data_IF_687500234008
#
_entry.id   IF_687500234008
#
_cell.length_a   1.000
_cell.length_b   1.000
_cell.length_c   1.000
_cell.angle_alpha   90.00
_cell.angle_beta   90.00
_cell.angle_gamma   90.00
#
_symmetry.space_group_name_H-M   'P 1'
#
loop_
_entity.id
_entity.type
_entity.pdbx_description
1 polymer ?
#
# COMPACT_ATOMS: atom_id res chain seq x y z
N UNK A 1 7.32 -19.44 18.25
CA UNK A 1 8.28 -20.20 19.32
C UNK A 1 8.00 -20.72 20.02
N UNK A 2 6.77 -21.35 20.11
CA UNK A 2 6.32 -22.11 21.97
C UNK A 2 5.70 -23.56 21.89
N UNK A 3 6.21 -24.27 20.69
CA UNK A 3 5.42 -25.57 20.95
C UNK A 3 6.56 -26.56 20.66
N UNK A 4 8.18 -26.31 20.94
CA UNK A 4 9.01 -27.54 21.04
C UNK A 4 9.84 -27.33 22.21
N UNK A 5 9.46 -26.86 22.86
CA UNK A 5 10.37 -26.65 24.44
C UNK A 5 9.86 -26.80 25.78
N UNK A 6 8.82 -27.92 25.46
CA UNK A 6 8.02 -28.47 26.87
C UNK A 6 8.09 -29.88 26.90
N UNK A 7 8.50 -30.60 25.78
CA UNK A 7 8.63 -32.17 25.67
C UNK A 7 10.75 -32.28 26.07
N UNK A 8 10.86 -32.18 27.29
CA UNK A 8 11.77 -32.87 28.23
C UNK A 8 11.77 -32.54 29.64
N UNK A 9 10.71 -32.74 30.71
CA UNK A 9 11.27 -32.58 32.31
C UNK A 9 10.13 -33.34 32.56
N UNK A 10 10.51 -35.01 32.71
CA UNK A 10 9.19 -36.00 33.80
C UNK A 10 8.39 -36.76 32.72
N UNK A 11 9.28 -37.36 32.32
CA UNK A 11 8.98 -39.03 31.34
C UNK A 11 7.39 -39.60 32.39
N UNK A 12 6.17 -38.63 32.02
CA UNK A 12 4.73 -39.17 32.08
C UNK A 12 3.77 -38.53 31.10
N UNK A 13 3.42 -39.23 30.04
CA UNK A 13 2.50 -38.98 29.39
C UNK A 13 1.35 -37.77 29.93
N UNK A 14 1.72 -36.46 29.66
CA UNK A 14 0.54 -35.42 29.90
C UNK A 14 -0.62 -35.76 29.60
N UNK A 15 -1.68 -35.04 29.89
CA UNK A 15 -2.85 -35.37 29.70
C UNK A 15 -3.41 -35.15 27.98
N UNK A 16 -4.06 -35.73 27.50
CA UNK A 16 -3.68 -35.78 26.03
C UNK A 16 -5.12 -34.77 25.60
N UNK A 17 -5.03 -33.73 25.42
CA UNK A 17 -6.46 -33.41 24.18
C UNK A 17 -6.39 -33.79 23.22
N UNK A 18 -7.91 -33.67 22.79
CA UNK A 18 -8.34 -34.13 21.63
C UNK A 18 -8.00 -34.05 20.36
N UNK A 19 -7.92 -34.37 19.14
CA UNK A 19 -6.93 -34.01 18.05
C UNK A 19 -8.37 -32.71 17.48
N UNK A 20 -9.55 -32.78 17.55
CA UNK A 20 -10.07 -31.63 17.13
C UNK A 20 -9.49 -30.19 18.10
N UNK A 21 -9.52 -30.29 19.07
CA UNK A 21 -9.11 -29.22 20.20
C UNK A 21 -7.64 -29.10 19.53
N UNK A 22 -6.85 -29.72 19.45
CA UNK A 22 -5.05 -29.35 18.71
C UNK A 22 -5.10 -28.99 17.50
N UNK A 23 -6.47 -29.49 16.46
CA UNK A 23 -6.50 -28.41 15.35
C UNK A 23 -6.86 -26.98 15.40
N UNK A 24 -8.00 -26.92 16.05
CA UNK A 24 -8.45 -25.52 16.71
C UNK A 24 -7.61 -24.71 17.13
N UNK A 25 -6.72 -25.11 18.04
CA UNK A 25 -5.64 -23.78 18.38
C UNK A 25 -4.44 -24.03 17.18
N UNK A 26 -4.52 -24.71 16.83
CA UNK A 26 -3.49 -24.76 15.54
C UNK A 26 -3.91 -23.87 14.74
N UNK A 27 -5.15 -23.54 14.27
CA UNK A 27 -5.99 -22.70 13.29
C UNK A 27 -5.74 -20.94 13.76
N UNK A 28 -6.21 -21.44 15.25
CA UNK A 28 -5.86 -20.05 15.85
C UNK A 28 -4.49 -19.00 15.81
N UNK A 29 -3.71 -20.12 15.96
CA UNK A 29 -2.54 -19.74 16.25
C UNK A 29 -1.93 -18.78 14.95
N UNK A 30 -2.12 -19.51 13.70
CA UNK A 30 -2.16 -19.50 12.06
C UNK A 30 -2.48 -18.11 12.25
N UNK A 31 -4.09 -18.09 12.29
CA UNK A 31 -4.52 -17.01 12.05
C UNK A 31 -4.30 -15.56 12.53
N UNK A 32 -3.84 -16.18 14.14
CA UNK A 32 -3.44 -14.53 14.80
C UNK A 32 -1.91 -14.26 14.15
N UNK A 33 -0.76 -14.89 13.68
CA UNK A 33 0.14 -14.93 13.04
C UNK A 33 -0.08 -14.21 11.99
N UNK A 34 -1.14 -14.49 10.82
CA UNK A 34 -1.38 -14.19 9.87
C UNK A 34 -2.03 -12.63 10.06
N UNK A 35 -2.85 -12.42 10.35
CA UNK A 35 -3.36 -10.81 11.11
C UNK A 35 -2.18 -9.87 11.43
N UNK A 36 -1.62 -9.95 11.93
CA UNK A 36 -0.42 -9.08 12.64
C UNK A 36 0.65 -9.16 11.14
N UNK A 37 1.29 -10.35 10.55
CA UNK A 37 1.72 -10.09 9.48
C UNK A 37 0.77 -9.34 8.22
N UNK A 38 -0.31 -9.39 7.96
CA UNK A 38 -1.58 -8.63 7.11
C UNK A 38 -1.20 -7.26 7.34
N UNK A 39 -1.29 -6.84 8.87
CA UNK A 39 -1.41 -5.51 9.19
C UNK A 39 0.05 -5.05 9.21
N UNK A 40 0.95 -5.53 9.29
CA UNK A 40 2.25 -4.80 8.73
C UNK A 40 2.40 -4.50 7.37
N UNK A 41 2.04 -5.71 6.38
CA UNK A 41 2.36 -5.40 4.79
C UNK A 41 1.32 -5.29 4.18
N UNK A 42 0.24 -4.50 4.55
CA UNK A 42 -0.54 -3.76 4.17
C UNK A 42 -0.25 -2.01 4.69
N UNK A 43 0.17 -2.07 6.06
CA UNK A 43 0.78 -0.19 5.81
C UNK A 43 2.28 -0.21 5.05
N UNK A 44 2.54 -1.00 5.25
CA UNK A 44 3.93 -1.22 4.25
C UNK A 44 3.81 -0.63 2.47
N UNK A 45 3.27 -1.57 2.31
CA UNK A 45 2.37 -1.02 1.22
C UNK A 45 1.69 -0.10 0.85
N UNK A 46 1.20 0.66 1.66
CA UNK A 46 0.35 1.91 1.39
C UNK A 46 1.44 3.03 1.42
N UNK A 47 2.41 2.85 2.51
CA UNK A 47 3.22 3.85 2.81
C UNK A 47 4.57 3.25 2.90
N UNK A 48 5.17 2.98 2.14
CA UNK A 48 6.55 2.76 2.03
C UNK A 48 7.38 3.95 3.41
N UNK A 49 7.32 4.32 2.68
CA UNK A 49 7.81 5.82 3.70
C UNK A 49 7.31 5.71 5.30
N UNK A 50 8.32 5.19 6.35
CA UNK A 50 8.02 5.36 7.69
C UNK A 50 7.83 6.31 7.85
N UNK A 51 7.54 7.47 7.77
CA UNK A 51 7.26 8.70 8.32
C UNK A 51 5.51 9.08 8.04
N UNK A 52 5.19 8.87 6.52
CA UNK A 52 3.93 8.77 6.37
C UNK A 52 3.40 7.68 6.65
N UNK A 53 3.94 6.30 6.75
CA UNK A 53 3.64 5.31 7.64
C UNK A 53 2.77 5.34 9.07
N UNK A 54 3.75 5.95 9.51
CA UNK A 54 3.16 6.60 11.32
C UNK A 54 1.81 7.43 11.23
N UNK A 55 1.57 7.66 10.43
CA UNK A 55 0.56 8.95 10.29
C UNK A 55 -0.45 8.45 9.56
N UNK A 56 -0.23 7.24 8.66
CA UNK A 56 -1.42 6.32 8.92
C UNK A 56 -1.77 5.93 9.70
N UNK A 57 -0.88 5.30 10.61
CA UNK A 57 -1.73 4.42 12.08
C UNK A 57 -1.92 5.40 12.88
N UNK A 58 -1.71 6.81 12.97
CA UNK A 58 -2.71 7.60 13.82
C UNK A 58 -3.93 8.15 13.25
N UNK A 59 -3.98 7.74 11.76
CA UNK A 59 -5.06 8.28 11.07
C UNK A 59 -6.66 7.60 11.41
N UNK A 60 -7.40 8.32 12.30
CA UNK A 60 -8.29 8.92 13.04
C UNK A 60 -9.82 8.61 12.05
N UNK A 61 -10.30 7.77 11.71
CA UNK A 61 -11.68 7.62 11.27
C UNK A 61 -13.13 8.17 11.42
N UNK A 62 -12.67 9.20 12.54
CA UNK A 62 -13.79 10.12 12.94
C UNK A 62 -13.84 11.70 12.38
N UNK A 63 -13.50 11.55 10.95
CA UNK A 63 -13.92 13.02 10.78
C UNK A 63 -14.93 12.97 9.43
N UNK A 64 -15.37 11.79 9.42
CA UNK A 64 -17.31 12.13 8.43
C UNK A 64 -17.89 13.35 8.54
N UNK A 65 -18.12 13.89 9.91
CA UNK A 65 -19.00 15.03 10.34
C UNK A 65 -19.15 16.06 9.74
N UNK A 66 -17.87 16.49 9.46
CA UNK A 66 -17.54 18.39 8.80
C UNK A 66 -17.36 18.60 7.17
N UNK A 67 -17.56 17.57 6.47
CA UNK A 67 -17.62 17.94 4.74
C UNK A 67 -16.02 18.31 4.53
N UNK A 68 -15.32 18.22 5.20
CA UNK A 68 -13.82 18.59 5.03
C UNK A 68 -13.32 16.84 3.97
N UNK A 69 -12.78 17.59 2.81
CA UNK A 69 -11.70 16.73 1.80
C UNK A 69 -10.69 15.80 2.62
N UNK A 70 -10.88 15.01 2.41
CA UNK A 70 -10.34 13.65 3.42
C UNK A 70 -8.80 13.89 3.18
N UNK A 71 -8.04 14.56 3.65
CA UNK A 71 -6.54 14.39 3.66
C UNK A 71 -6.20 13.89 4.64
N UNK A 72 -4.77 12.77 4.45
CA UNK A 72 -4.42 12.22 5.24
C UNK A 72 -3.47 12.58 6.22
N UNK A 73 -3.04 13.87 5.83
CA UNK A 73 -2.11 15.00 6.91
C UNK A 73 -0.31 14.38 6.31
N UNK A 74 -0.46 13.98 5.50
CA UNK A 74 1.19 14.01 4.42
C UNK A 74 1.19 13.70 3.40
N UNK A 75 1.85 14.57 2.70
CA UNK A 75 2.00 14.44 1.38
C UNK A 75 2.03 12.91 0.53
N UNK A 76 1.29 12.86 -0.45
CA UNK A 76 1.53 11.52 -1.52
C UNK A 76 2.66 12.29 -2.59
N UNK A 77 3.11 10.98 -3.26
CA UNK A 77 4.33 11.13 -3.91
C UNK A 77 4.01 12.01 -5.33
N UNK A 78 2.77 11.77 -5.48
CA UNK A 78 2.28 12.24 -6.93
C UNK A 78 1.64 13.47 -6.94
N UNK A 79 1.13 13.87 -5.73
CA UNK A 79 0.87 15.52 -5.40
C UNK A 79 2.34 16.48 -5.40
N UNK A 80 3.54 16.17 -4.86
CA UNK A 80 4.90 16.36 -4.95
C UNK A 80 5.23 16.77 -6.41
N UNK A 81 5.25 15.62 -7.04
CA UNK A 81 5.42 15.62 -8.61
C UNK A 81 4.73 16.68 -9.33
N UNK A 82 3.26 16.71 -9.40
CA UNK A 82 2.31 17.39 -9.94
C UNK A 82 2.70 18.77 -9.46
N UNK A 83 2.74 18.96 -7.76
CA UNK A 83 3.43 20.52 -7.16
C UNK A 83 4.55 21.32 -8.09
N UNK A 84 5.87 20.54 -8.12
CA UNK A 84 6.56 20.72 -9.56
C UNK A 84 6.72 20.81 -10.55
N UNK A 85 5.61 20.33 -11.20
CA UNK A 85 5.42 20.70 -12.43
C UNK A 85 4.32 21.71 -12.82
N UNK A 86 3.66 22.16 -12.00
CA UNK A 86 2.88 23.34 -12.40
C UNK A 86 3.80 24.54 -11.67
N UNK A 87 4.44 24.92 -10.65
CA UNK A 87 5.23 25.61 -10.43
C UNK A 87 6.28 25.79 -11.73
N UNK A 88 7.00 25.21 -12.22
CA UNK A 88 7.87 25.57 -13.67
C UNK A 88 6.66 25.76 -14.81
N UNK A 89 5.78 24.29 -14.72
CA UNK A 89 4.76 24.77 -15.84
C UNK A 89 4.55 26.54 -16.00
N UNK A 90 4.31 27.05 -14.66
CA UNK A 90 3.52 28.19 -15.10
C UNK A 90 4.78 29.44 -15.51
N UNK A 91 6.05 28.95 -14.51
CA UNK A 91 7.64 30.11 -15.22
C UNK A 91 7.51 30.30 -16.15
N UNK A 92 7.06 28.80 -17.36
CA UNK A 92 7.47 28.86 -18.49
C UNK A 92 6.97 29.45 -19.33
N UNK A 93 5.63 30.40 -18.61
CA UNK A 93 4.83 30.86 -19.22
C UNK A 93 3.50 30.08 -20.13
N UNK A 94 2.38 30.83 -20.36
CA UNK A 94 1.16 30.08 -21.25
C UNK A 94 1.73 30.28 -22.98
N UNK A 95 2.73 30.40 -23.35
CA UNK A 95 3.46 30.34 -24.78
C UNK A 95 4.22 29.68 -24.67
N UNK A 96 4.51 28.61 -23.77
CA UNK A 96 5.46 27.84 -24.20
C UNK A 96 4.71 26.45 -24.09
N UNK A 97 4.75 25.69 -24.97
CA UNK A 97 3.91 24.38 -25.26
C UNK A 97 4.53 23.57 -24.53
N UNK A 98 5.73 23.21 -23.67
CA UNK A 98 6.19 22.45 -22.72
C UNK A 98 5.38 22.77 -20.98
N UNK A 99 5.60 24.30 -21.10
CA UNK A 99 4.98 25.11 -19.72
C UNK A 99 3.69 24.54 -19.82
N UNK A 100 2.46 24.54 -20.62
CA UNK A 100 1.33 24.31 -20.68
C UNK A 100 1.06 22.86 -20.60
N UNK A 101 1.89 21.98 -21.42
CA UNK A 101 2.06 20.77 -21.41
C UNK A 101 2.67 20.01 -19.87
N UNK A 102 3.24 20.83 -18.73
CA UNK A 102 3.61 20.33 -17.50
C UNK A 102 2.51 20.85 -16.20
N UNK A 103 1.45 22.04 -17.08
CA UNK A 103 0.71 22.57 -16.13
C UNK A 103 -0.42 21.58 -16.07
N UNK A 104 -0.73 20.49 -17.44
CA UNK A 104 -2.01 19.61 -17.42
C UNK A 104 -1.67 18.62 -16.75
N UNK A 105 0.26 18.07 -17.07
CA UNK A 105 0.12 16.51 -16.08
C UNK A 105 0.35 17.13 -14.29
N UNK A 106 0.97 18.61 -14.20
CA UNK A 106 0.98 18.30 -12.92
C UNK A 106 -0.43 18.79 -12.17
N UNK A 107 -1.77 19.21 -13.07
CA UNK A 107 -3.48 19.10 -12.41
C UNK A 107 -3.60 17.09 -12.34
N UNK A 108 -3.46 16.72 -13.32
CA UNK A 108 -3.34 15.72 -13.05
C UNK A 108 -2.86 14.62 -12.10
N UNK A 109 -1.48 14.80 -11.77
CA UNK A 109 -0.70 14.09 -10.75
C UNK A 109 -1.39 14.67 -9.46
N UNK A 110 -1.62 16.06 -8.99
CA UNK A 110 -2.92 16.26 -7.88
C UNK A 110 -3.96 15.74 -8.03
N UNK A 111 -4.93 14.83 -9.02
CA UNK A 111 -5.96 14.38 -9.04
C UNK A 111 -5.54 13.02 -8.27
N UNK A 112 -4.14 12.33 -9.51
CA UNK A 112 -3.69 11.12 -8.47
C UNK A 112 -3.56 10.75 -6.90
N UNK A 113 -2.89 12.05 -6.28
CA UNK A 113 -3.23 12.49 -5.45
C UNK A 113 -4.28 11.50 -4.28
N UNK A 114 -5.22 12.70 -4.73
CA UNK A 114 -6.33 12.69 -4.51
C UNK A 114 -7.21 11.58 -4.06
N UNK A 115 -7.05 10.99 -5.36
CA UNK A 115 -6.79 9.00 -5.42
C UNK A 115 -6.03 8.20 -4.56
N UNK A 116 -4.87 8.59 -4.56
CA UNK A 116 -4.21 7.61 -3.36
C UNK A 116 -4.57 8.10 -2.19
N UNK A 117 -5.11 8.84 -1.59
CA UNK A 117 -4.98 9.79 -0.22
C UNK A 117 -6.83 8.91 -0.15
N UNK A 118 -7.64 8.81 -1.26
CA UNK A 118 -8.96 7.82 -1.10
C UNK A 118 -8.66 6.28 -0.92
N UNK A 119 -7.74 5.86 -1.00
CA UNK A 119 -7.09 4.52 -1.25
C UNK A 119 -6.64 4.43 0.15
N UNK A 120 -5.55 4.73 0.44
CA UNK A 120 -5.13 4.97 1.96
C UNK A 120 -6.25 4.25 3.03
N UNK A 121 -6.95 6.21 3.02
CA UNK A 121 -8.39 6.06 4.18
C UNK A 121 -9.50 4.35 4.11
N UNK A 122 -9.53 4.49 2.86
CA UNK A 122 -10.47 3.16 2.53
C UNK A 122 -9.64 2.10 2.69
N UNK A 123 -8.77 1.66 3.18
CA UNK A 123 -7.84 0.55 3.36
C UNK A 123 -7.40 0.98 5.03
N UNK A 124 -7.71 1.77 5.80
CA UNK A 124 -7.03 2.10 7.23
C UNK A 124 -8.41 1.63 7.45
N UNK A 125 -9.56 2.43 7.08
CA UNK A 125 -10.80 2.12 7.63
C UNK A 125 -11.84 0.86 7.45
N UNK A 126 -11.27 0.23 6.52
CA UNK A 126 -12.53 -1.06 6.06
C UNK A 126 -11.58 -2.47 5.64
N UNK A 127 -10.04 -2.23 6.14
CA UNK A 127 -9.50 -3.36 6.35
C UNK A 127 -8.54 -3.01 7.54
N UNK A 128 -7.46 -2.46 7.93
CA UNK A 128 -6.66 -2.30 8.71
C UNK A 128 -7.27 -1.96 10.29
N UNK A 129 -8.94 -1.42 10.47
CA UNK A 129 -9.44 -1.12 11.39
C UNK A 129 -9.90 -2.24 12.17
N UNK A 130 -10.66 -2.97 11.33
CA UNK A 130 -10.85 -4.56 11.75
C UNK A 130 -10.31 -5.36 12.09
N UNK A 131 -9.47 -5.52 11.34
CA UNK A 131 -8.00 -6.48 11.45
C UNK A 131 -7.67 -6.05 13.12
N UNK A 132 -6.94 -4.56 13.23
CA UNK A 132 -6.90 -4.72 14.88
C UNK A 132 -7.63 -4.89 15.43
N UNK A 133 -9.04 -4.88 15.12
CA UNK A 133 -9.97 -4.68 16.12
C UNK A 133 -9.82 -6.48 16.43
N UNK A 134 -9.68 -7.37 15.59
CA UNK A 134 -10.19 -9.01 15.62
C UNK A 134 -8.73 -9.04 16.46
N UNK A 135 -7.39 -8.22 15.81
CA UNK A 135 -6.56 -8.87 17.20
C UNK A 135 -6.43 -8.44 18.23
N UNK A 136 -6.96 -7.35 18.74
CA UNK A 136 -6.84 -6.88 20.12
C UNK A 136 -8.24 -7.30 21.09
N UNK A 137 -8.97 -7.56 20.30
CA UNK A 137 -10.02 -8.46 21.13
C UNK A 137 -10.54 -9.97 20.64
N UNK A 138 -11.13 -10.61 20.27
CA UNK A 138 -11.48 -11.76 20.13
C UNK A 138 -10.25 -12.70 20.16
N UNK A 139 -9.03 -12.54 19.27
CA UNK A 139 -7.73 -13.21 19.12
C UNK A 139 -6.87 -12.61 20.55
N UNK A 140 -7.58 -11.80 20.99
CA UNK A 140 -6.83 -11.77 22.41
C UNK A 140 -7.30 -12.67 23.74
N UNK A 141 -8.89 -12.89 23.77
CA UNK A 141 -9.70 -13.32 24.61
C UNK A 141 -9.46 -15.39 24.42
N UNK A 142 -9.09 -15.43 22.99
CA UNK A 142 -9.09 -16.81 22.78
C UNK A 142 -7.93 -17.16 23.42
N UNK A 143 -6.86 -16.48 23.18
CA UNK A 143 -5.63 -16.55 23.91
C UNK A 143 -5.14 -16.40 25.30
N UNK A 144 -5.92 -15.59 25.87
CA UNK A 144 -6.03 -15.73 27.55
C UNK A 144 -6.69 -16.76 27.57
N UNK A 145 -7.63 -17.24 27.12
CA UNK A 145 -8.58 -18.80 27.70
C UNK A 145 -7.74 -20.06 27.50
N UNK A 146 -6.73 -19.89 26.37
CA UNK A 146 -5.71 -20.77 26.33
C UNK A 146 -4.89 -20.91 27.21
N UNK A 147 -4.38 -19.85 27.66
CA UNK A 147 -3.33 -19.60 28.52
C UNK A 147 -3.37 -20.28 30.07
N UNK A 148 -4.97 -19.96 30.27
CA UNK A 148 -5.30 -20.19 31.14
C UNK A 148 -5.86 -21.57 31.62
N UNK A 149 -6.03 -22.38 30.32
CA UNK A 149 -5.95 -23.78 30.31
C UNK A 149 -4.88 -24.41 30.99
N UNK A 150 -3.77 -24.30 30.11
CA UNK A 150 -2.77 -24.43 29.90
C UNK A 150 -2.30 -24.30 31.72
N UNK A 151 -2.52 -23.06 32.45
CA UNK A 151 -2.08 -23.11 33.69
C UNK A 151 -2.89 -24.29 34.44
N UNK A 152 -3.89 -24.34 34.59
CA UNK A 152 -4.89 -25.78 34.84
C UNK A 152 -4.43 -26.70 34.48
N UNK A 153 -4.27 -27.23 33.41
CA UNK A 153 -3.10 -28.30 32.94
C UNK A 153 -2.38 -28.47 33.79
N UNK A 154 -1.10 -27.91 34.10
CA UNK A 154 -0.51 -28.05 34.73
C UNK A 154 -0.48 -27.93 36.37
N UNK A 155 -1.58 -27.69 36.81
CA UNK A 155 -1.82 -27.72 38.50
C UNK A 155 -2.58 -28.96 38.63
N UNK A 156 -3.62 -29.58 37.60
CA UNK A 156 -4.04 -30.93 38.02
C UNK A 156 -2.94 -31.96 37.54
N UNK A 157 -1.95 -31.76 36.48
CA UNK A 157 -0.97 -33.01 36.76
C UNK A 157 0.28 -33.12 37.91
N UNK A 158 0.10 -31.22 37.93
CA UNK A 158 0.99 -32.08 39.73
C UNK A 158 0.37 -32.56 40.66
N UNK A 159 -1.04 -31.99 41.16
CA UNK A 159 -1.74 -32.80 42.02
C UNK A 159 -1.93 -34.24 41.97
N UNK A 160 -2.59 -34.45 41.01
CA UNK A 160 -2.46 -35.86 40.17
C UNK A 160 -1.34 -36.66 40.40
N UNK A 161 0.01 -36.39 40.07
CA UNK A 161 1.49 -37.13 40.48
C UNK A 161 1.57 -37.24 41.96
N UNK A 162 0.52 -36.45 43.04
CA UNK A 162 1.01 -36.16 44.51
C UNK A 162 -0.51 -37.21 44.90
N UNK A 163 -1.12 -37.71 44.41
CA UNK A 163 -2.20 -38.59 44.70
C UNK A 163 -1.72 -39.53 46.23
N UNK A 164 -2.49 -39.29 47.20
CA UNK A 164 -2.24 -40.07 48.31
C UNK A 164 -1.69 -39.10 49.13
N UNK A 165 -0.62 -37.84 48.87
CA UNK A 165 -0.14 -36.63 49.92
C UNK A 165 -0.84 -35.66 49.68
N UNK A 166 -2.11 -35.51 48.77
CA UNK A 166 -2.84 -34.29 48.60
C UNK A 166 -4.36 -34.77 48.87
N UNK A 167 -5.05 -33.86 49.69
CA UNK A 167 -7.01 -34.28 49.86
C UNK A 167 -7.30 -34.64 48.18
N UNK A 168 -7.92 -36.07 48.32
CA UNK A 168 -8.99 -35.96 46.92
C UNK A 168 -9.67 -35.13 46.67
N UNK A 169 -10.46 -34.09 47.09
CA UNK A 169 -11.26 -33.12 47.13
C UNK A 169 -10.11 -31.90 46.42
N UNK A 170 -9.13 -31.68 46.75
CA UNK A 170 -8.20 -30.62 46.25
C UNK A 170 -7.74 -30.96 44.44
N UNK A 171 -7.82 -32.49 44.67
CA UNK A 171 -7.56 -33.00 43.16
C UNK A 171 -9.47 -32.98 42.71
N UNK A 172 -10.05 -33.06 43.24
CA UNK A 172 -10.98 -33.22 42.24
C UNK A 172 -11.69 -32.02 41.62
N UNK A 173 -11.20 -31.00 43.08
CA UNK A 173 -11.02 -29.08 42.25
C UNK A 173 -10.64 -28.77 41.53
N UNK A 174 -9.48 -29.48 41.13
CA UNK A 174 -8.45 -29.10 40.14
C UNK A 174 -9.06 -29.97 38.51
N UNK A 175 -9.15 -31.02 38.58
CA UNK A 175 -10.25 -31.61 37.52
C UNK A 175 -11.29 -30.89 36.83
N UNK A 176 -12.27 -30.31 37.71
CA UNK A 176 -13.37 -29.39 37.65
C UNK A 176 -13.05 -27.62 37.29
N UNK A 177 -11.68 -27.62 37.37
CA UNK A 177 -11.44 -26.17 37.40
C UNK A 177 -10.61 -26.12 35.77
N UNK A 178 -10.23 -27.29 35.44
CA UNK A 178 -9.19 -27.58 33.96
C UNK A 178 -10.47 -28.01 33.01
N UNK A 179 -11.38 -29.02 33.41
CA UNK A 179 -12.67 -29.32 32.44
C UNK A 179 -13.31 -27.74 32.13
N UNK A 180 -13.74 -27.12 33.01
CA UNK A 180 -14.41 -25.66 32.94
C UNK A 180 -13.53 -24.83 31.72
N UNK A 181 -12.07 -24.64 31.89
CA UNK A 181 -11.45 -23.75 30.92
C UNK A 181 -11.22 -23.99 30.19
N UNK A 182 -11.14 -25.78 29.73
CA UNK A 182 -11.19 -26.40 28.30
C UNK A 182 -12.68 -26.32 27.40
N UNK A 183 -13.82 -26.15 28.08
CA UNK A 183 -15.21 -26.61 27.75
C UNK A 183 -15.14 -24.85 27.06
N UNK A 184 -14.36 -23.90 27.85
CA UNK A 184 -14.40 -22.19 27.94
C UNK A 184 -13.47 -22.18 26.46
N UNK A 185 -12.52 -23.01 26.46
CA UNK A 185 -11.24 -22.22 25.26
C UNK A 185 -11.96 -23.07 23.94
N UNK A 186 -12.19 -24.18 24.09
CA UNK A 186 -13.32 -25.00 23.29
C UNK A 186 -13.99 -24.21 22.64
N UNK A 187 -15.14 -24.07 23.07
CA UNK A 187 -16.52 -22.96 22.56
C UNK A 187 -15.75 -21.75 22.13
N UNK A 188 -14.80 -21.20 22.46
CA UNK A 188 -14.53 -19.63 22.07
C UNK A 188 -13.87 -20.11 20.50
N UNK A 189 -12.72 -20.96 20.63
CA UNK A 189 -12.01 -21.05 19.44
C UNK A 189 -13.19 -22.16 18.28
N UNK A 190 -14.10 -22.79 18.63
CA UNK A 190 -15.00 -23.09 17.73
C UNK A 190 -16.07 -21.73 17.24
N UNK A 191 -16.65 -20.98 18.25
CA UNK A 191 -17.05 -19.63 17.46
C UNK A 191 -16.32 -18.86 17.07
N UNK A 192 -15.33 -18.61 16.74
CA UNK A 192 -14.38 -17.89 15.91
C UNK A 192 -14.29 -18.49 14.54
N UNK A 193 -13.91 -19.34 14.61
CA UNK A 193 -13.63 -20.51 13.67
C UNK A 193 -15.09 -21.00 12.58
N UNK A 194 -15.89 -20.96 13.37
CA UNK A 194 -17.65 -21.03 12.47
C UNK A 194 -17.78 -19.49 12.09
N UNK A 195 -17.09 -18.72 11.92
CA UNK A 195 -17.81 -16.99 11.47
C UNK A 195 -16.60 -16.59 10.42
N UNK A 196 -15.66 -17.22 9.60
CA UNK A 196 -14.48 -17.15 9.25
C UNK A 196 -14.78 -15.86 8.06
N UNK A 197 -16.23 -16.03 7.61
CA UNK A 197 -16.51 -15.50 6.67
C UNK A 197 -16.50 -13.72 6.75
N UNK A 198 -16.37 -12.93 7.97
CA UNK A 198 -15.92 -12.27 8.41
C UNK A 198 -14.74 -11.77 7.69
N UNK A 199 -13.64 -12.23 7.82
CA UNK A 199 -12.43 -12.24 7.20
C UNK A 199 -12.05 -12.51 5.97
N UNK A 200 -13.27 -13.09 5.12
CA UNK A 200 -12.89 -12.97 4.05
C UNK A 200 -13.70 -11.52 3.16
N UNK A 201 -14.40 -11.36 4.29
CA UNK A 201 -15.11 -9.82 3.67
C UNK A 201 -14.47 -9.02 4.05
N UNK A 202 -13.22 -9.06 4.98
CA UNK A 202 -12.11 -8.05 4.90
C UNK A 202 -10.99 -8.29 3.95
N UNK A 203 -10.71 -9.13 3.41
CA UNK A 203 -9.95 -9.74 2.55
C UNK A 203 -10.20 -8.54 1.36
N UNK A 204 -11.68 -9.12 1.15
CA UNK A 204 -12.62 -8.19 -0.33
C UNK A 204 -12.62 -6.67 -0.18
N UNK A 205 -12.72 -6.27 1.15
CA UNK A 205 -12.97 -4.95 1.08
C UNK A 205 -11.74 -4.47 0.94
N UNK A 206 -10.74 -4.97 1.33
CA UNK A 206 -9.02 -4.77 0.41
C UNK A 206 -8.59 -4.67 -1.23
N UNK A 207 -9.23 -5.93 -1.92
CA UNK A 207 -8.86 -5.79 -3.32
C UNK A 207 -9.86 -4.61 -4.16
N UNK A 208 -11.46 -4.51 -3.28
CA UNK A 208 -12.27 -3.11 -3.19
C UNK A 208 -11.80 -2.02 -3.67
N UNK A 209 -11.30 -1.56 -1.91
CA UNK A 209 -10.71 -0.17 -2.63
C UNK A 209 -8.99 -0.21 -3.36
N UNK A 210 -8.56 -1.02 -3.69
CA UNK A 210 -7.05 -1.38 -4.60
C UNK A 210 -7.78 -1.49 -6.16
N UNK A 211 -9.11 -2.12 -6.29
CA UNK A 211 -9.42 -2.07 -7.96
C UNK A 211 -10.27 -0.33 -8.24
N UNK A 212 -10.73 -0.05 -6.99
CA UNK A 212 -11.19 1.17 -7.03
C UNK A 212 -10.60 2.24 -7.33
N UNK A 213 -8.89 2.18 -6.99
CA UNK A 213 -7.83 3.19 -6.93
C UNK A 213 -7.27 2.77 -8.02
N UNK A 214 -6.91 1.86 -8.84
CA UNK A 214 -6.46 1.46 -9.97
C UNK A 214 -7.67 2.07 -11.39
N UNK A 215 -8.90 1.71 -11.25
CA UNK A 215 -9.35 2.53 -12.27
C UNK A 215 -9.48 3.76 -12.49
N UNK A 216 -10.05 4.27 -11.09
CA UNK A 216 -9.62 5.86 -11.31
C UNK A 216 -8.58 6.45 -11.62
N UNK A 217 -7.44 5.72 -11.36
CA UNK A 217 -6.24 6.04 -12.07
C UNK A 217 -6.35 6.32 -12.83
N UNK A 218 -6.58 4.75 -13.89
CA UNK A 218 -6.50 4.70 -15.34
C UNK A 218 -7.36 5.69 -16.39
N UNK A 219 -8.51 6.22 -15.31
CA UNK A 219 -9.75 7.40 -16.04
C UNK A 219 -8.81 8.46 -16.03
N UNK A 220 -8.24 9.47 -15.10
CA UNK A 220 -7.39 10.50 -15.06
C UNK A 220 -6.43 9.97 -16.28
N UNK A 221 -5.37 9.04 -16.37
CA UNK A 221 -3.95 8.95 -17.42
C UNK A 221 -4.86 8.67 -18.64
N UNK A 222 -5.52 8.01 -18.61
CA UNK A 222 -6.41 8.12 -20.08
C UNK A 222 -7.07 9.22 -20.70
N UNK A 223 -7.63 10.21 -19.75
CA UNK A 223 -7.65 11.90 -19.95
C UNK A 223 -6.52 12.18 -20.64
N UNK A 224 -5.28 12.51 -19.80
CA UNK A 224 -4.32 13.36 -20.04
C UNK A 224 -3.76 12.84 -21.01
N UNK A 225 -3.25 11.54 -20.78
CA UNK A 225 -2.52 10.91 -22.46
C UNK A 225 -3.60 11.41 -23.70
N UNK A 226 -5.22 11.44 -23.71
CA UNK A 226 -5.75 12.29 -24.68
C UNK A 226 -5.60 13.93 -24.63
N UNK A 227 -5.09 14.19 -23.80
CA UNK A 227 -5.06 15.86 -23.78
C UNK A 227 -3.12 16.11 -24.45
N UNK A 228 -2.42 15.38 -24.15
CA UNK A 228 -1.29 15.48 -24.64
C UNK A 228 -0.77 14.88 -26.23
N UNK A 229 -1.50 14.29 -26.39
CA UNK A 229 -1.78 13.57 -27.95
C UNK A 229 -2.00 14.99 -28.73
N UNK A 230 -3.39 15.68 -28.48
CA UNK A 230 -3.91 16.38 -29.16
C UNK A 230 -3.31 17.69 -29.00
N UNK A 231 -2.60 18.06 -28.03
CA UNK A 231 -1.24 19.05 -28.00
C UNK A 231 -0.30 19.02 -28.69
N UNK A 232 0.37 17.60 -28.76
CA UNK A 232 1.41 17.08 -29.68
C UNK A 232 0.91 16.97 -31.29
N UNK A 233 0.00 16.40 -31.68
CA UNK A 233 -0.85 17.03 -33.15
C UNK A 233 -0.69 18.30 -33.15
N UNK A 234 -1.35 19.34 -32.47
CA UNK A 234 -1.56 20.72 -32.66
C UNK A 234 -0.77 21.52 -32.86
N UNK A 235 0.68 20.69 -32.20
CA UNK A 235 2.02 21.58 -32.25
C UNK A 235 2.90 21.29 -33.56
N UNK A 236 2.76 20.37 -33.38
CA UNK A 236 3.30 19.25 -35.12
C UNK A 236 3.01 20.65 -36.50
N UNK A 237 1.63 20.66 -36.32
CA UNK A 237 1.46 21.52 -37.57
C UNK A 237 1.55 22.72 -37.84
N UNK A 238 2.27 23.47 -36.33
CA UNK A 238 2.28 25.11 -36.34
C UNK A 238 3.55 25.27 -37.72
N UNK A 239 3.71 26.00 -38.31
CA UNK A 239 5.18 26.31 -39.06
C UNK A 239 6.26 26.67 -38.22
N UNK A 240 7.14 26.12 -38.24
CA UNK A 240 8.86 26.40 -37.41
C UNK A 240 8.73 28.02 -38.16
N UNK A 241 8.92 28.66 -36.29
CA UNK A 241 9.26 30.03 -36.67
C UNK A 241 10.76 30.26 -37.24
N UNK A 242 11.23 31.12 -37.77
CA UNK A 242 12.50 30.93 -38.42
C UNK A 242 13.44 32.23 -37.16
N UNK A 243 14.04 31.55 -36.26
CA UNK A 243 14.90 32.78 -35.31
C UNK A 243 15.47 34.04 -36.05
N UNK A 244 15.18 34.36 -36.40
CA UNK A 244 15.90 36.33 -36.68
C UNK A 244 16.44 36.29 -35.37
N UNK A 245 17.95 36.83 -35.10
CA UNK A 245 18.43 37.48 -33.96
C UNK A 245 18.29 39.05 -34.63
N UNK A 246 17.45 39.45 -32.88
CA UNK A 246 17.61 40.98 -33.32
C UNK A 246 18.92 41.69 -32.51
N UNK A 247 19.87 42.07 -33.72
CA UNK A 247 20.53 42.75 -33.88
C UNK A 247 20.72 43.81 -33.13
N UNK A 248 21.57 44.02 -31.87
CA UNK A 248 22.00 44.84 -31.08
C UNK A 248 22.17 46.59 -31.85
N UNK A 249 22.18 46.53 -32.85
CA UNK A 249 22.63 47.35 -34.08
C UNK A 249 21.58 48.36 -34.18
N UNK A 250 20.10 47.61 -34.59
CA UNK A 250 19.13 48.12 -34.55
C UNK A 250 18.45 48.49 -33.69
N UNK A 251 18.67 48.11 -32.29
CA UNK A 251 17.92 48.62 -31.28
C UNK A 251 18.62 49.89 -30.86
N UNK A 252 20.03 50.31 -30.99
CA UNK A 252 20.74 51.74 -30.85
C UNK A 252 19.73 52.86 -31.61
N UNK A 253 20.26 52.29 -32.67
CA UNK A 253 19.09 53.20 -33.96
C UNK A 253 18.17 54.09 -33.76
N UNK A 254 17.24 52.80 -33.41
CA UNK A 254 15.89 53.56 -32.55
C UNK A 254 15.84 54.23 -31.37
N UNK A 255 17.09 54.21 -30.96
CA UNK A 255 17.05 55.13 -29.74
C UNK A 255 17.50 56.97 -30.19
N UNK A 256 18.38 56.47 -30.92
CA UNK A 256 19.04 57.69 -31.80
C UNK A 256 18.17 58.96 -32.22
N UNK A 257 16.70 58.02 -32.91
CA UNK A 257 15.68 59.05 -33.24
C UNK A 257 14.85 60.24 -32.18
N UNK A 258 14.77 59.52 -30.91
CA UNK A 258 14.43 60.72 -30.03
C UNK A 258 15.21 60.83 -29.68
N UNK A 259 16.43 61.90 -29.49
CA UNK A 259 17.15 62.58 -28.65
C UNK A 259 16.23 63.04 -27.15
N UNK A 260 17.16 62.28 -26.01
CA UNK A 260 17.87 63.36 -24.86
C UNK A 260 18.36 62.66 -23.79
N UNK A 261 19.74 62.76 -23.53
CA UNK A 261 20.06 63.47 -22.38
C UNK A 261 20.55 62.00 -21.42
N UNK A 262 21.89 61.54 -21.40
CA UNK A 262 22.44 60.91 -20.50
C UNK A 262 22.06 60.89 -19.00
N UNK A 263 22.67 59.57 -18.20
CA UNK A 263 23.26 59.37 -17.09
C UNK A 263 23.25 58.20 -16.66
N UNK A 264 24.85 58.03 -16.67
CA UNK A 264 25.90 56.59 -16.39
C UNK A 264 24.95 56.14 -14.84
N UNK A 265 25.18 54.78 -14.93
CA UNK A 265 25.99 53.78 -13.62
C UNK A 265 26.23 52.76 -13.97
N UNK A 266 27.61 51.85 -14.49
CA UNK A 266 28.04 50.40 -14.35
C UNK A 266 28.03 50.55 -12.82
N UNK A 267 27.39 48.97 -11.76
CA UNK A 267 27.77 48.31 -11.04
C UNK A 267 27.63 47.00 -11.56
N UNK A 268 29.11 46.18 -12.03
CA UNK A 268 29.30 44.70 -11.63
C UNK A 268 29.33 44.44 -10.46
N UNK A 269 28.44 43.56 -9.55
CA UNK A 269 29.09 43.14 -8.42
C UNK A 269 28.99 41.45 -8.62
N UNK A 270 30.01 40.70 -8.78
CA UNK A 270 29.92 39.31 -8.77
C UNK A 270 29.50 38.61 -7.31
N UNK A 271 28.70 36.89 -7.89
CA UNK A 271 28.57 36.02 -6.55
C UNK A 271 28.44 35.14 -7.40
N UNK A 272 29.20 34.40 -7.36
CA UNK A 272 28.86 32.86 -7.80
C UNK A 272 28.41 32.08 -6.72
N UNK A 273 26.78 31.89 -7.24
CA UNK A 273 25.98 31.31 -6.05
C UNK A 273 26.47 29.27 -6.64
N UNK A 274 26.79 29.03 -5.42
CA UNK A 274 27.09 27.44 -5.40
C UNK A 274 25.69 26.88 -5.25
N UNK A 275 26.10 26.07 -6.73
CA UNK A 275 24.42 25.00 -6.72
C UNK A 275 25.20 23.59 -6.51
N UNK A 276 25.36 23.39 -5.07
CA UNK A 276 25.88 21.76 -5.28
C UNK A 276 24.75 21.27 -4.33
N UNK A 277 24.66 19.69 -5.00
CA UNK A 277 23.53 18.69 -4.40
C UNK A 277 22.14 19.05 -4.23
N UNK A 278 20.91 17.82 -4.77
CA UNK A 278 21.33 16.54 -4.11
C UNK A 278 20.52 15.79 -5.39
N UNK A 279 21.05 14.98 -6.60
CA UNK A 279 20.72 14.08 -7.14
C UNK A 279 20.23 12.55 -5.97
N UNK A 280 19.12 12.63 -5.80
CA UNK A 280 18.79 11.85 -5.21
C UNK A 280 18.70 10.75 -5.98
N UNK A 281 19.18 9.32 -6.43
CA UNK A 281 18.86 8.56 -7.34
C UNK A 281 17.84 7.74 -6.42
N UNK A 282 16.64 8.07 -7.03
CA UNK A 282 15.26 7.03 -6.61
C UNK A 282 15.43 5.88 -8.03
N UNK A 283 15.68 4.88 -7.39
CA UNK A 283 15.52 3.45 -8.44
C UNK A 283 13.83 3.07 -8.20
N UNK A 284 13.53 3.45 -9.68
CA UNK A 284 12.32 3.15 -10.25
C UNK A 284 12.45 1.45 -10.23
N UNK A 285 11.41 1.42 -8.92
CA UNK A 285 11.18 -0.41 -8.69
C UNK A 285 9.96 -0.62 -9.84
N UNK A 286 10.64 -1.82 -11.01
CA UNK A 286 9.56 -2.17 -12.20
C UNK A 286 8.55 -2.77 -11.65
N UNK A 287 7.36 -2.71 -11.70
CA UNK A 287 6.38 -3.55 -11.73
C UNK A 287 4.99 -2.84 -12.09
N UNK A 288 4.90 -3.20 -13.86
CA UNK A 288 3.45 -3.18 -14.63
C UNK A 288 4.11 -4.23 -16.28
N UNK A 289 4.43 -5.93 -15.90
CA UNK A 289 3.80 -5.97 -16.60
C UNK A 289 2.72 -6.99 -16.53
N UNK A 290 1.67 -6.61 -16.88
CA UNK A 290 0.75 -7.13 -17.40
C UNK A 290 0.29 -7.21 -18.96
N UNK A 291 0.03 -8.59 -19.64
CA UNK A 291 -0.10 -8.85 -20.76
C UNK A 291 -1.35 -8.31 -21.23
N UNK A 292 -1.89 -7.29 -21.71
CA UNK A 292 -3.22 -7.25 -22.22
C UNK A 292 -3.01 -7.48 -23.82
N UNK A 293 -3.03 -8.39 -24.60
CA UNK A 293 -3.73 -8.85 -25.77
C UNK A 293 -4.59 -9.11 -26.32
N UNK A 294 -5.44 -8.55 -26.85
CA UNK A 294 -6.58 -8.60 -27.68
C UNK A 294 -6.44 -7.64 -28.88
N UNK A 295 -6.69 -7.71 -30.19
CA UNK A 295 -7.15 -8.76 -30.88
C UNK A 295 -6.71 -9.20 -32.17
N UNK A 296 -7.35 -10.33 -32.93
CA UNK A 296 -7.36 -10.06 -34.19
C UNK A 296 -7.62 -11.68 -34.66
N UNK A 297 -8.81 -11.89 -35.16
CA UNK A 297 -9.31 -13.22 -35.65
C UNK A 297 -9.18 -12.84 -37.23
N UNK A 298 -8.46 -13.78 -38.05
CA UNK A 298 -8.70 -14.19 -39.00
C UNK A 298 -9.01 -15.89 -39.24
N UNK A 299 -9.91 -16.41 -39.59
CA UNK A 299 -10.01 -17.68 -40.39
C UNK A 299 -9.04 -18.54 -41.14
N UNK A 300 -8.64 -19.77 -41.15
CA UNK A 300 -8.39 -20.43 -42.12
C UNK A 300 -7.82 -21.41 -41.59
N UNK A 301 -8.89 -22.16 -42.44
CA UNK A 301 -9.43 -24.09 -42.34
C UNK A 301 -7.96 -25.29 -42.20
N UNK A 302 -8.27 -25.69 -41.49
CA UNK A 302 -7.12 -26.92 -41.09
C UNK A 302 -7.35 -28.34 -42.00
N UNK A 303 -6.07 -28.74 -42.87
CA UNK A 303 -6.36 -29.68 -43.69
C UNK A 303 -4.53 -30.15 -43.40
N UNK A 304 -4.77 -31.38 -42.69
CA UNK A 304 -3.25 -32.07 -42.68
C UNK A 304 -2.77 -32.51 -43.88
N UNK A 305 -1.55 -32.77 -43.74
CA UNK A 305 -0.98 -34.24 -44.56
C UNK A 305 0.27 -33.99 -43.84
N UNK A 306 0.88 -35.25 -43.63
CA UNK A 306 1.82 -36.16 -43.15
C UNK A 306 3.14 -36.24 -43.71
N UNK A 307 4.10 -36.11 -42.55
CA UNK A 307 5.70 -36.49 -43.32
C UNK A 307 6.53 -35.20 -43.61
N UNK A 308 7.77 -35.08 -42.61
CA UNK A 308 8.78 -34.62 -42.94
C UNK A 308 9.68 -33.65 -41.67
N UNK A 309 10.90 -34.82 -41.67
CA UNK A 309 12.04 -34.63 -40.53
C UNK A 309 12.21 -33.41 -40.38
N UNK A 310 12.29 -33.77 -38.76
CA UNK A 310 13.44 -32.49 -37.62
C UNK A 310 14.50 -31.75 -38.68
N UNK A 311 14.31 -30.45 -38.38
CA UNK A 311 15.89 -29.56 -38.51
C UNK A 311 15.43 -28.14 -37.57
N UNK A 312 16.39 -28.05 -36.48
CA UNK A 312 16.17 -26.94 -35.60
C UNK A 312 17.42 -26.00 -36.40
N UNK A 313 16.94 -24.52 -36.47
CA UNK A 313 18.15 -23.98 -37.11
C UNK A 313 17.74 -22.85 -36.15
N UNK A 314 18.21 -22.27 -35.16
CA UNK A 314 18.07 -20.96 -34.82
C UNK A 314 18.97 -19.69 -35.69
N UNK A 315 18.45 -18.62 -36.09
CA UNK A 315 18.43 -17.24 -35.71
C UNK A 315 17.24 -16.52 -35.31
#
# INVERSE_FOLDING_TARGET
>A
VSVLLSEKISGAEGTKLEEDFLEMERKIEVTSKSVLDLLSKTTEYLQPNPASRAKLNMLNTMSKIRGQVKTTGYPQTEGLLGDCMLRYGQELGEDSLFGCALVDVGEAMRQMADVKDSLDINVKQNFIDPLQNLQDKDLKEITHHLKKLEGRRLDFDYKKKRQGKIADEEIRQAVEKFDESKELAERSMFNFLENDVEQVNQLSALIRAALEYHQQSCEILEELSGKLQKRISSASSRPKRDFKPKSIRSSIEALDSNGLSYSSSLKSTGTPSVCASVCASVCFHRCFESHCSSSAVTDTQISRTPNGKSRYSFM
#
